data_IF_593602487176
#
_entry.id   IF_593602487176
#
_cell.length_a   1.000
_cell.length_b   1.000
_cell.length_c   1.000
_cell.angle_alpha   90.00
_cell.angle_beta   90.00
_cell.angle_gamma   90.00
#
_symmetry.space_group_name_H-M   'P 1'
#
loop_
_entity.id
_entity.type
_entity.pdbx_description
1 polymer ?
#
# COMPACT_ATOMS: atom_id res chain seq x y z
N UNK A 1 19.29 13.07 6.79
CA UNK A 1 18.14 13.88 6.06
C UNK A 1 18.66 14.49 5.01
N UNK A 2 18.16 14.62 4.00
CA UNK A 2 18.40 15.20 2.73
C UNK A 2 17.11 16.30 2.10
N UNK A 3 17.32 17.53 2.19
CA UNK A 3 16.29 18.75 1.70
C UNK A 3 16.73 19.58 0.17
N UNK A 4 15.87 19.23 -0.24
CA UNK A 4 15.46 19.76 -1.87
C UNK A 4 14.40 20.53 -2.15
N UNK A 5 14.29 21.49 -1.34
CA UNK A 5 13.01 22.47 -1.19
C UNK A 5 11.81 21.59 -1.26
N UNK A 6 10.82 21.79 -2.03
CA UNK A 6 9.53 21.04 -2.10
C UNK A 6 10.03 19.18 -1.60
N UNK A 7 11.04 18.86 -1.56
CA UNK A 7 11.36 17.25 -1.48
C UNK A 7 12.01 17.05 -0.23
N UNK A 8 11.81 16.09 0.43
CA UNK A 8 12.68 15.53 1.38
C UNK A 8 12.87 13.76 1.70
N UNK A 9 14.57 13.71 1.68
CA UNK A 9 14.19 12.56 2.67
C UNK A 9 14.35 12.00 3.90
N UNK A 10 14.03 11.24 4.14
CA UNK A 10 13.89 10.99 5.99
C UNK A 10 14.59 9.43 6.00
N UNK A 11 14.63 9.19 7.18
CA UNK A 11 15.35 7.95 7.59
C UNK A 11 14.54 7.51 8.84
N UNK A 12 13.74 6.73 8.92
CA UNK A 12 12.27 6.56 10.10
C UNK A 12 13.08 5.29 11.56
N UNK A 13 14.55 5.35 11.44
CA UNK A 13 15.09 4.30 12.07
C UNK A 13 14.48 3.65 12.72
N UNK A 14 13.69 2.06 11.74
CA UNK A 14 12.54 1.71 12.50
C UNK A 14 11.75 1.90 13.70
N UNK A 15 11.45 2.95 13.67
CA UNK A 15 10.59 3.29 14.52
C UNK A 15 9.09 3.07 14.45
N UNK A 16 8.45 3.53 15.06
CA UNK A 16 6.76 3.18 15.10
C UNK A 16 6.02 3.64 13.94
N UNK A 17 5.82 2.69 12.93
CA UNK A 17 5.07 2.71 11.60
C UNK A 17 4.01 3.91 11.39
N UNK A 18 3.40 3.73 12.49
CA UNK A 18 1.87 4.86 12.41
C UNK A 18 2.01 6.10 12.39
N UNK A 19 2.79 6.04 13.81
CA UNK A 19 3.13 7.60 14.45
C UNK A 19 4.41 8.22 13.63
N UNK A 20 5.44 7.40 12.89
CA UNK A 20 6.10 8.65 11.89
C UNK A 20 5.13 8.76 10.68
N UNK A 21 4.53 7.60 10.23
CA UNK A 21 3.91 7.94 8.95
C UNK A 21 3.18 9.21 8.63
N UNK A 22 2.55 9.44 10.22
CA UNK A 22 1.86 10.59 10.45
C UNK A 22 1.88 11.96 10.71
N UNK A 23 3.13 11.95 10.97
CA UNK A 23 4.34 13.09 11.16
C UNK A 23 4.95 13.25 10.15
N UNK A 24 5.05 12.16 9.26
CA UNK A 24 5.84 12.60 7.38
C UNK A 24 4.78 13.14 6.75
N UNK A 25 3.69 12.88 6.66
CA UNK A 25 2.62 13.25 6.00
C UNK A 25 2.25 14.56 7.04
N UNK A 26 2.24 15.24 7.99
CA UNK A 26 2.24 16.47 8.34
C UNK A 26 3.07 17.29 7.92
N UNK A 27 4.60 17.13 7.85
CA UNK A 27 5.58 17.52 7.32
C UNK A 27 5.46 17.58 5.70
N UNK A 28 5.18 16.95 5.16
CA UNK A 28 5.04 16.74 3.90
C UNK A 28 3.50 17.95 3.11
N UNK A 29 2.24 18.09 4.16
CA UNK A 29 2.06 19.31 4.04
C UNK A 29 2.24 20.80 4.56
N UNK A 30 3.09 20.69 5.41
CA UNK A 30 3.80 21.85 5.70
C UNK A 30 5.27 22.23 4.65
N UNK A 31 5.68 21.32 3.83
CA UNK A 31 6.45 21.47 2.77
C UNK A 31 5.08 22.11 1.72
N UNK A 32 3.83 21.39 1.30
CA UNK A 32 3.12 21.79 0.53
C UNK A 32 2.35 23.03 0.60
N UNK A 33 2.76 23.85 1.83
CA UNK A 33 1.96 24.89 2.19
C UNK A 33 3.07 26.16 1.65
N UNK A 34 4.11 26.11 1.39
CA UNK A 34 5.61 26.87 1.11
C UNK A 34 5.74 26.95 -0.38
N UNK A 35 5.81 25.57 -0.85
CA UNK A 35 6.37 25.14 -2.06
C UNK A 35 5.14 24.89 -3.28
N UNK A 36 3.36 24.75 -2.79
CA UNK A 36 2.79 24.45 -3.62
C UNK A 36 2.65 22.52 -3.74
N UNK A 37 3.75 21.98 -3.53
CA UNK A 37 3.78 20.71 -3.45
C UNK A 37 4.78 20.23 -2.42
N UNK A 38 4.34 18.98 -1.07
CA UNK A 38 5.43 18.87 -0.75
C UNK A 38 5.67 17.12 -0.82
N UNK A 39 6.57 16.72 -0.66
CA UNK A 39 7.16 15.45 -0.97
C UNK A 39 8.03 14.58 0.04
N UNK A 40 8.02 13.68 0.88
CA UNK A 40 8.14 12.94 2.23
C UNK A 40 8.68 11.57 1.65
N UNK A 41 10.29 11.20 1.23
CA UNK A 41 10.33 9.88 0.90
C UNK A 41 11.08 9.27 2.12
N UNK A 42 10.31 8.63 2.52
CA UNK A 42 10.61 7.68 3.77
C UNK A 42 11.43 6.48 3.61
N UNK A 43 12.89 6.20 4.53
CA UNK A 43 12.85 4.92 4.24
C UNK A 43 13.33 4.40 5.90
N UNK A 44 13.28 2.64 5.80
CA UNK A 44 13.89 2.11 6.93
C UNK A 44 12.57 2.29 7.53
N UNK A 45 11.15 2.27 7.53
CA UNK A 45 9.80 2.26 8.17
C UNK A 45 9.50 1.15 8.79
N UNK A 46 8.45 0.94 9.53
CA UNK A 46 7.71 -0.29 9.91
C UNK A 46 6.25 0.59 9.05
N UNK A 47 5.47 -1.03 9.30
CA UNK A 47 4.06 -1.32 8.38
C UNK A 47 3.46 0.14 9.50
N UNK A 48 2.39 0.93 8.39
CA UNK A 48 1.92 1.75 8.67
C UNK A 48 0.76 2.08 9.20
N UNK A 49 0.08 0.67 9.48
CA UNK A 49 -1.25 0.28 9.74
C UNK A 49 -2.10 0.98 8.16
N UNK A 50 -2.75 1.54 8.40
CA UNK A 50 -4.38 2.21 8.09
C UNK A 50 -3.77 3.43 7.12
N UNK A 51 -3.26 3.33 6.16
CA UNK A 51 -2.97 3.72 5.23
C UNK A 51 -3.72 5.67 4.95
N UNK A 52 -5.40 5.27 4.60
CA UNK A 52 -5.49 5.99 4.97
C UNK A 52 -5.79 7.17 5.73
N UNK A 53 -5.77 6.90 6.73
CA UNK A 53 -5.55 7.96 8.05
C UNK A 53 -4.68 8.83 7.17
N UNK A 54 -3.27 8.53 6.24
CA UNK A 54 -2.91 10.13 5.90
C UNK A 54 -2.91 10.71 4.96
N UNK A 55 -4.18 9.83 4.13
CA UNK A 55 -4.31 10.74 2.91
C UNK A 55 -5.51 11.55 3.76
N UNK A 56 -6.45 11.13 4.59
CA UNK A 56 -7.07 12.02 5.33
C UNK A 56 -7.24 13.09 6.02
N UNK A 57 -5.94 12.89 6.81
CA UNK A 57 -4.78 14.17 7.67
C UNK A 57 -4.96 15.07 6.90
N UNK A 58 -4.12 15.03 5.51
CA UNK A 58 -3.63 15.88 4.51
C UNK A 58 -5.61 16.62 3.50
N UNK A 59 -6.89 15.76 3.38
CA UNK A 59 -7.33 16.23 2.65
C UNK A 59 -8.24 16.77 3.75
N UNK A 60 -8.26 16.71 5.11
CA UNK A 60 -8.79 17.45 6.53
C UNK A 60 -7.98 19.00 6.50
N UNK A 61 -6.81 19.03 6.08
CA UNK A 61 -6.02 20.33 5.62
C UNK A 61 -6.20 21.03 4.30
N UNK A 62 -7.64 20.53 3.41
CA UNK A 62 -7.21 21.40 2.30
C UNK A 62 -6.69 21.02 1.69
N UNK A 63 -5.58 19.79 1.44
CA UNK A 63 -4.98 19.29 0.76
C UNK A 63 -5.27 18.18 -0.18
N UNK A 64 -4.64 17.85 -1.09
CA UNK A 64 -4.79 16.53 -2.21
C UNK A 64 -3.38 15.43 -1.58
N UNK A 65 -4.49 14.83 -1.02
CA UNK A 65 -2.79 13.77 -0.26
C UNK A 65 -2.72 12.68 -1.15
N UNK A 66 -1.96 12.27 -1.49
CA UNK A 66 -0.92 11.02 -1.85
C UNK A 66 -0.17 10.21 -1.43
N UNK A 67 -0.44 9.12 -0.71
CA UNK A 67 0.75 8.54 -0.56
C UNK A 67 0.73 6.61 -0.56
N UNK A 68 1.76 6.03 -0.19
CA UNK A 68 1.34 4.81 -0.92
C UNK A 68 2.99 3.80 0.10
N UNK A 69 3.09 2.77 -0.25
CA UNK A 69 3.96 1.56 0.55
C UNK A 69 4.64 0.97 -0.07
N UNK A 70 5.66 -0.08 0.42
CA UNK A 70 5.97 -1.07 0.13
C UNK A 70 5.81 -2.07 1.22
N UNK A 71 5.47 -3.41 0.67
CA UNK A 71 5.44 -4.24 1.75
C UNK A 71 6.58 -5.50 1.58
N UNK A 72 6.77 -6.27 2.63
CA UNK A 72 7.59 -7.94 2.17
C UNK A 72 6.51 -8.46 0.98
N UNK A 73 7.29 -9.65 0.31
CA UNK A 73 6.81 -10.36 -0.70
C UNK A 73 5.81 -11.56 -0.24
N UNK A 74 4.64 -10.94 -0.76
CA UNK A 74 3.54 -11.33 0.25
C UNK A 74 1.69 -11.80 -0.75
N UNK A 75 2.70 -11.61 -2.21
CA UNK A 75 1.67 -11.92 -3.84
C UNK A 75 3.09 -12.56 -4.56
N UNK A 76 2.00 -13.11 -5.63
CA UNK A 76 2.66 -13.50 -6.74
C UNK A 76 2.83 -12.38 -7.89
N UNK A 77 4.09 -12.22 -9.01
CA UNK A 77 3.93 -11.55 -9.93
C UNK A 77 2.61 -11.86 -11.11
N UNK A 78 1.78 -11.12 -11.96
CA UNK A 78 1.52 -12.04 -13.08
C UNK A 78 1.82 -13.34 -13.77
N UNK A 79 1.74 -14.21 -13.78
CA UNK A 79 2.38 -15.26 -14.40
C UNK A 79 3.18 -15.76 -13.60
N UNK A 80 3.37 -15.52 -12.52
CA UNK A 80 4.61 -16.36 -11.39
C UNK A 80 3.33 -17.19 -10.16
N UNK A 81 3.87 -18.53 -10.21
CA UNK A 81 3.38 -18.90 -9.02
C UNK A 81 3.90 -18.65 -7.33
N UNK A 82 5.23 -18.00 -7.36
CA UNK A 82 6.09 -17.45 -6.48
C UNK A 82 5.91 -15.94 -6.28
N UNK A 83 5.62 -15.73 -4.56
CA UNK A 83 5.43 -14.57 -3.88
C UNK A 83 6.53 -14.00 -4.49
N UNK A 84 6.25 -13.19 -5.05
CA UNK A 84 7.45 -11.91 -5.07
C UNK A 84 7.05 -10.43 -4.91
N UNK A 85 5.65 -9.99 -4.88
CA UNK A 85 5.48 -9.12 -5.08
C UNK A 85 5.49 -8.41 -3.66
N UNK A 86 5.22 -7.09 -3.26
CA UNK A 86 3.97 -6.60 -2.01
C UNK A 86 2.84 -6.49 -2.47
N UNK A 87 1.99 -5.92 -1.57
CA UNK A 87 0.41 -5.37 -1.59
C UNK A 87 0.86 -4.39 -1.61
N UNK A 88 1.44 -3.31 -1.27
CA UNK A 88 1.91 -1.90 -1.89
C UNK A 88 0.38 -0.74 -1.85
N UNK A 89 -0.11 -1.16 -0.46
CA UNK A 89 -1.41 -0.19 -0.92
C UNK A 89 -0.77 1.74 -1.49
N UNK A 90 -2.16 1.89 -2.32
CA UNK A 90 -1.70 3.15 -2.55
C UNK A 90 -3.19 3.55 -2.59
N UNK A 91 -2.78 5.20 -1.77
CA UNK A 91 -3.92 6.30 -1.00
C UNK A 91 -4.10 7.48 -2.24
N UNK A 92 -5.11 7.80 -2.35
CA UNK A 92 -5.29 9.14 -2.84
C UNK A 92 -6.98 9.79 -2.11
N UNK A 93 -6.52 10.85 -1.82
CA UNK A 93 -7.54 11.30 -0.83
C UNK A 93 -7.59 13.06 -1.76
N UNK A 94 -8.74 13.41 -1.53
CA UNK A 94 -9.27 14.60 -2.53
C UNK A 94 -9.99 15.57 -1.29
N UNK A 95 -9.69 16.85 -1.07
CA UNK A 95 -10.85 17.72 0.10
C UNK A 95 -11.74 18.15 -0.81
N UNK A 96 -12.48 17.08 -0.95
CA UNK A 96 -14.08 17.23 -0.90
C UNK A 96 -15.25 17.42 0.26
N UNK A 97 -16.35 17.75 -0.28
CA UNK A 97 -17.06 17.61 1.12
C UNK A 97 -18.61 16.54 0.86
N UNK A 98 -18.25 15.41 1.03
CA UNK A 98 -17.84 14.58 2.39
C UNK A 98 -15.91 14.54 1.18
N UNK A 99 -14.92 14.09 2.19
CA UNK A 99 -13.94 13.78 1.34
C UNK A 99 -13.97 12.71 1.08
N UNK A 100 -13.78 12.56 -0.46
CA UNK A 100 -13.32 11.60 -1.31
C UNK A 100 -12.07 11.05 -1.27
N UNK A 101 -11.78 9.81 -1.21
CA UNK A 101 -10.47 8.75 -0.44
C UNK A 101 -11.08 7.61 -1.18
N UNK A 102 -9.87 7.05 -2.05
CA UNK A 102 -9.72 5.46 -2.04
C UNK A 102 -8.34 5.46 -1.31
N UNK A 103 -8.79 4.03 -0.58
CA UNK A 103 -7.19 3.25 0.10
C UNK A 103 -7.43 1.81 -0.38
N UNK A 104 -6.62 1.80 -1.42
CA UNK A 104 -6.75 0.48 -1.92
C UNK A 104 -5.49 -0.03 -1.90
N UNK A 105 -5.41 -2.00 -1.29
CA UNK A 105 -4.65 -2.35 -1.64
C UNK A 105 -4.20 -3.15 -2.97
N UNK A 106 -2.76 -3.23 -3.75
CA UNK A 106 -3.17 -3.85 -4.97
C UNK A 106 -3.51 -5.50 -5.14
N UNK A 107 -3.48 -5.95 -4.67
CA UNK A 107 -4.32 -7.24 -4.16
C UNK A 107 -5.89 -7.12 -3.97
N UNK A 108 -6.70 -7.85 -4.70
CA UNK A 108 -7.67 -7.74 -5.09
C UNK A 108 -8.29 -7.74 -3.32
N UNK A 109 -8.24 -8.86 -2.39
CA UNK A 109 -8.26 -8.44 -1.17
C UNK A 109 -7.36 -8.28 0.01
N UNK A 110 -6.73 -7.36 0.77
CA UNK A 110 -5.92 -7.40 1.73
C UNK A 110 -6.33 -9.27 2.58
N UNK A 111 -4.69 -8.93 2.97
CA UNK A 111 -4.85 -10.41 4.39
C UNK A 111 -5.66 -10.36 5.40
N UNK A 112 -5.80 -9.11 5.83
CA UNK A 112 -6.90 -8.37 7.00
C UNK A 112 -7.84 -9.22 6.35
N UNK A 113 -8.39 -8.21 5.39
CA UNK A 113 -9.65 -8.57 4.60
C UNK A 113 -10.00 -10.05 4.74
N UNK A 114 -9.34 -10.91 3.86
CA UNK A 114 -9.77 -12.60 4.09
C UNK A 114 -9.77 -13.07 5.36
N UNK A 115 -9.13 -12.20 6.57
CA UNK A 115 -9.21 -13.19 7.58
C UNK A 115 -10.56 -12.68 8.36
N UNK A 116 -10.88 -11.29 7.98
CA UNK A 116 -12.56 -10.56 8.45
C UNK A 116 -13.31 -11.90 7.95
N UNK A 117 -13.66 -12.49 6.29
CA UNK A 117 -14.11 -13.31 5.87
C UNK A 117 -14.38 -14.41 6.13
N UNK A 118 -13.45 -15.02 6.48
CA UNK A 118 -13.25 -16.17 7.12
C UNK A 118 -13.83 -15.93 8.60
N UNK A 119 -13.25 -15.18 9.42
CA UNK A 119 -14.08 -15.14 11.13
C UNK A 119 -15.43 -15.07 10.74
N UNK A 120 -16.10 -14.03 9.64
CA UNK A 120 -17.04 -13.97 9.12
C UNK A 120 -17.89 -15.39 9.04
N UNK A 121 -16.90 -16.56 8.64
CA UNK A 121 -17.66 -17.47 7.71
C UNK A 121 -18.35 -17.53 6.30
N UNK A 122 -17.64 -16.63 5.65
CA UNK A 122 -18.62 -15.92 4.36
C UNK A 122 -17.07 -16.67 3.33
N UNK A 123 -17.48 -16.83 2.41
CA UNK A 123 -16.57 -16.88 0.84
C UNK A 123 -16.86 -15.11 0.68
N UNK A 124 -15.72 -14.94 -0.30
CA UNK A 124 -15.27 -13.59 -1.02
C UNK A 124 -16.91 -13.29 -2.07
N UNK A 125 -16.87 -12.26 -2.18
CA UNK A 125 -17.96 -11.76 -3.40
C UNK A 125 -17.39 -12.29 -4.76
N UNK A 126 -16.29 -12.10 -5.22
CA UNK A 126 -15.27 -11.98 -6.09
C UNK A 126 -13.75 -12.76 -5.68
N UNK A 127 -13.18 -13.59 -7.24
CA UNK A 127 -12.26 -14.58 -6.96
C UNK A 127 -11.20 -13.38 -6.90
N UNK A 128 -10.65 -14.16 -4.89
CA UNK A 128 -9.61 -13.98 -4.04
C UNK A 128 -8.04 -14.19 -4.32
N UNK A 129 -7.83 -15.32 -4.87
CA UNK A 129 -6.53 -15.30 -5.06
C UNK A 129 -6.88 -17.31 -6.26
N UNK A 130 -6.00 -17.54 -6.45
CA UNK A 130 -5.72 -19.15 -6.44
C UNK A 130 -5.43 -20.07 -5.87
N UNK A 131 -5.89 -21.30 -6.09
CA UNK A 131 -6.01 -22.68 -4.95
C UNK A 131 -4.34 -23.29 -5.74
N UNK A 132 -4.44 -24.47 -4.83
CA UNK A 132 -3.16 -25.50 -4.87
C UNK A 132 -3.21 -25.91 -6.52
N UNK A 133 -4.04 -25.87 -6.98
CA UNK A 133 -3.98 -26.45 -8.34
C UNK A 133 -3.89 -25.21 -10.04
N UNK A 134 -4.43 -24.18 -9.26
CA UNK A 134 -4.06 -22.95 -9.61
C UNK A 134 -5.20 -22.34 -10.64
N UNK A 135 -6.69 -22.44 -9.83
CA UNK A 135 -7.80 -21.80 -10.27
C UNK A 135 -8.30 -20.99 -9.26
N UNK A 136 -8.63 -19.94 -9.94
CA UNK A 136 -9.54 -19.23 -9.21
C UNK A 136 -10.03 -19.70 -8.22
N UNK A 137 -10.09 -19.16 -6.74
CA UNK A 137 -11.07 -19.45 -5.63
C UNK A 137 -11.23 -17.75 -4.76
N UNK A 138 -12.62 -18.07 -4.39
CA UNK A 138 -13.38 -17.64 -3.39
C UNK A 138 -13.21 -17.89 -2.08
N UNK A 139 -12.41 -18.65 -1.67
CA UNK A 139 -12.15 -19.45 0.14
C UNK A 139 -11.07 -18.91 0.51
N UNK A 140 -11.55 -18.09 1.73
CA UNK A 140 -10.27 -16.63 2.14
C UNK A 140 -9.18 -17.54 2.85
N UNK A 141 -9.43 -19.00 3.28
CA UNK A 141 -8.38 -20.12 3.90
C UNK A 141 -7.38 -20.65 3.13
N UNK A 142 -8.08 -20.99 2.02
CA UNK A 142 -6.59 -21.40 0.91
C UNK A 142 -5.75 -20.57 0.40
N UNK A 143 -6.09 -19.28 0.13
CA UNK A 143 -5.69 -18.31 -0.32
C UNK A 143 -4.57 -17.58 1.16
N UNK A 144 -4.97 -17.69 1.88
CA UNK A 144 -4.12 -17.32 3.26
C UNK A 144 -2.94 -18.60 3.34
N UNK A 145 -3.65 -19.85 3.24
CA UNK A 145 -2.75 -20.93 3.22
C UNK A 145 -1.77 -20.79 1.97
N UNK A 146 -1.76 -20.81 1.25
CA UNK A 146 -0.77 -20.93 -0.53
C UNK A 146 -0.59 -19.72 -0.58
N UNK A 147 -0.36 -18.51 0.34
CA UNK A 147 -0.20 -17.26 -0.30
C UNK A 147 -0.63 -16.81 -1.93
N UNK A 148 -0.90 -17.29 -2.90
CA UNK A 148 -1.34 -17.08 -4.10
C UNK A 148 -2.69 -16.08 -4.23
N UNK A 149 -2.54 -14.98 -3.93
CA UNK A 149 -3.73 -13.62 -3.79
C UNK A 149 -3.18 -13.21 -4.96
N UNK A 150 -4.44 -13.24 -5.39
CA UNK A 150 -5.01 -12.24 -6.71
C UNK A 150 -4.56 -10.73 -6.96
N UNK A 151 -3.78 -10.14 -7.63
CA UNK A 151 -3.85 -8.76 -8.17
C UNK A 151 -4.94 -8.13 -8.67
N UNK A 152 -5.08 -7.03 -8.21
CA UNK A 152 -6.30 -6.67 -8.59
C UNK A 152 -6.51 -5.92 -9.64
N UNK A 153 -7.50 -6.24 -10.26
CA UNK A 153 -7.06 -6.26 -12.20
C UNK A 153 -6.13 -6.56 -12.94
N UNK A 154 -5.60 -8.12 -12.57
CA UNK A 154 -4.48 -8.98 -12.87
C UNK A 154 -3.41 -8.33 -13.62
N UNK A 155 -3.01 -8.18 -14.77
CA UNK A 155 -1.44 -7.60 -15.29
C UNK A 155 -1.78 -5.97 -15.00
N UNK A 156 -2.87 -5.29 -14.98
CA UNK A 156 -2.39 -4.12 -15.00
C UNK A 156 -2.15 -3.43 -13.64
N UNK A 157 -2.22 -3.88 -12.27
CA UNK A 157 -1.77 -3.53 -11.35
C UNK A 157 -0.25 -3.94 -11.23
N UNK A 158 -0.06 -5.70 -11.71
CA UNK A 158 1.35 -6.09 -11.82
C UNK A 158 2.18 -4.76 -12.04
N UNK A 159 2.34 -3.98 -13.16
CA UNK A 159 2.92 -3.36 -13.51
C UNK A 159 3.12 -1.98 -12.90
N UNK A 160 1.99 -1.58 -11.92
CA UNK A 160 1.70 -0.71 -11.04
C UNK A 160 2.94 -0.68 -9.86
N UNK A 161 2.89 -1.91 -9.37
CA UNK A 161 3.98 -2.28 -8.10
C UNK A 161 5.39 -2.39 -9.14
N UNK A 162 5.77 -2.65 -10.14
CA UNK A 162 7.06 -3.24 -10.98
C UNK A 162 7.79 -1.85 -10.62
N UNK A 163 7.35 -0.61 -11.02
CA UNK A 163 7.79 0.35 -11.06
C UNK A 163 7.93 0.95 -9.45
N UNK A 164 7.85 0.18 -8.33
CA UNK A 164 7.81 0.76 -7.09
C UNK A 164 9.49 -0.50 -6.45
N UNK A 165 9.67 -1.01 -7.29
CA UNK A 165 10.71 -1.98 -6.53
C UNK A 165 12.06 -2.03 -7.69
N UNK A 166 12.44 -0.44 -8.70
CA UNK A 166 13.46 -0.65 -8.96
C UNK A 166 15.33 -0.90 -8.72
N UNK A 167 14.96 -0.86 -7.47
CA UNK A 167 16.33 -0.62 -6.59
C UNK A 167 16.69 -1.61 -5.91
N UNK A 168 16.38 -2.72 -6.45
CA UNK A 168 17.41 -4.14 -5.66
C UNK A 168 18.14 -4.46 -6.60
N UNK A 169 19.55 -3.93 -6.72
CA UNK A 169 20.77 -4.71 -7.31
C UNK A 169 21.04 -5.68 -5.94
N UNK A 170 20.99 -6.90 -6.13
CA UNK A 170 22.13 -7.46 -5.12
C UNK A 170 23.45 -6.72 -4.82
N UNK A 171 23.52 -6.38 -3.38
CA UNK A 171 24.74 -5.94 -3.48
C UNK A 171 26.02 -7.54 -3.01
N UNK A 172 26.95 -7.80 -4.11
CA UNK A 172 27.57 -8.73 -4.18
C UNK A 172 28.65 -8.53 -2.66
#
# INVERSE_FOLDING_TARGET
>A
MTTLGAIEQWDAQRAIGNLTAKKMMDRATELASDHGIGLVALRNANHWMRGGSYGWQAAEKGYIGICWTNSIAVMPAWGSKECCIGTNPLIVAIPSSPITMVDMSMSMFSYGMLEVNRLAGRTLPVDGGFDDEGNLTKEPGVIEKNRRILPMGYWKRFRLIDCARHDRHPAL
#
